data_IF_989105012233
#
_entry.id   IF_989105012233
#
_cell.length_a   1.000
_cell.length_b   1.000
_cell.length_c   1.000
_cell.angle_alpha   90.00
_cell.angle_beta   90.00
_cell.angle_gamma   90.00
#
_symmetry.space_group_name_H-M   'P 1'
#
loop_
_entity.id
_entity.type
_entity.pdbx_description
1 polymer ?
#
# COMPACT_ATOMS: atom_id res chain seq x y z
N UNK A 1 -16.92 -6.24 10.71
CA UNK A 1 -16.87 -5.96 9.23
C UNK A 1 -18.34 -6.42 8.41
N UNK A 2 -18.70 -5.96 7.67
CA UNK A 2 -20.47 -6.19 7.29
C UNK A 2 -19.93 -7.20 5.92
N UNK A 3 -21.10 -8.14 6.24
CA UNK A 3 -20.56 -9.03 4.64
C UNK A 3 -22.08 -9.39 4.05
N UNK A 4 -21.69 -9.27 2.81
CA UNK A 4 -23.13 -9.01 2.07
C UNK A 4 -22.82 -11.11 0.95
N UNK A 5 -23.76 -11.82 0.50
CA UNK A 5 -23.57 -12.76 -0.16
C UNK A 5 -23.65 -12.60 -1.79
N UNK A 6 -22.68 -13.04 -2.27
CA UNK A 6 -22.87 -12.88 -3.63
C UNK A 6 -23.94 -12.95 -4.28
N UNK A 7 -24.62 -14.18 -3.87
CA UNK A 7 -26.67 -14.28 -4.52
C UNK A 7 -27.30 -13.23 -3.85
N UNK A 8 -27.06 -12.24 -3.40
CA UNK A 8 -28.00 -10.97 -2.73
C UNK A 8 -27.52 -9.77 -3.73
N UNK A 9 -26.42 -9.74 -3.85
CA UNK A 9 -26.00 -8.82 -5.36
C UNK A 9 -26.30 -9.12 -7.23
N UNK A 10 -26.58 -10.30 -7.04
CA UNK A 10 -26.55 -11.02 -8.10
C UNK A 10 -28.18 -10.67 -8.62
N UNK A 11 -28.88 -10.68 -7.24
CA UNK A 11 -30.06 -10.56 -7.43
C UNK A 11 -30.84 -8.96 -7.29
N UNK A 12 -30.29 -8.13 -6.59
CA UNK A 12 -30.49 -6.37 -6.35
C UNK A 12 -29.07 -5.96 -6.06
N UNK A 13 -28.46 -5.38 -7.92
CA UNK A 13 -27.11 -4.76 -7.75
C UNK A 13 -27.12 -3.56 -6.66
N UNK A 14 -28.00 -2.86 -6.41
CA UNK A 14 -27.94 -1.30 -6.37
C UNK A 14 -28.26 -1.52 -4.96
N UNK A 15 -28.08 -2.69 -4.18
CA UNK A 15 -28.16 -2.94 -2.63
C UNK A 15 -26.19 -1.90 -2.35
N UNK A 16 -25.10 -2.37 -3.18
CA UNK A 16 -24.17 -1.53 -3.61
C UNK A 16 -24.17 0.01 -4.00
N UNK A 17 -25.08 0.22 -3.99
CA UNK A 17 -25.18 1.89 -3.98
C UNK A 17 -25.63 2.58 -2.65
N UNK A 18 -25.99 1.79 -1.79
CA UNK A 18 -26.66 2.13 -0.04
C UNK A 18 -25.43 2.24 0.41
N UNK A 19 -24.40 1.49 0.06
CA UNK A 19 -23.49 1.23 0.91
C UNK A 19 -22.34 2.20 0.92
N UNK A 20 -22.38 3.13 2.44
CA UNK A 20 -21.44 3.81 2.42
C UNK A 20 -19.72 3.65 3.42
N UNK A 21 -19.88 2.24 3.06
CA UNK A 21 -18.61 1.43 3.85
C UNK A 21 -18.26 0.56 3.17
N UNK A 22 -16.95 0.00 3.44
CA UNK A 22 -16.23 -1.65 2.51
C UNK A 22 -17.02 -2.56 3.27
N UNK A 23 -17.46 -3.62 2.42
CA UNK A 23 -17.90 -4.64 2.80
C UNK A 23 -17.41 -6.18 2.02
N UNK A 24 -17.58 -7.04 2.67
CA UNK A 24 -16.83 -8.22 2.28
C UNK A 24 -17.84 -9.07 1.35
N UNK A 25 -17.74 -9.09 -0.20
CA UNK A 25 -18.63 -10.32 -0.54
C UNK A 25 -18.21 -12.10 0.09
N UNK A 26 -19.26 -12.59 -0.04
CA UNK A 26 -18.83 -14.18 0.31
C UNK A 26 -20.10 -14.80 -0.42
N UNK A 27 -19.32 -16.02 -0.48
CA UNK A 27 -20.31 -17.29 -0.92
C UNK A 27 -20.72 -17.92 0.57
N UNK A 28 -22.51 -17.40 0.88
CA UNK A 28 -23.20 -18.10 2.33
C UNK A 28 -23.40 -19.25 1.86
N UNK A 29 -22.56 -19.72 0.86
CA UNK A 29 -23.17 -21.57 0.83
C UNK A 29 -22.25 -22.46 1.11
N UNK A 30 -20.73 -21.97 0.56
CA UNK A 30 -19.38 -22.67 0.69
C UNK A 30 -18.35 -21.61 1.92
N UNK A 31 -19.45 -20.37 2.48
CA UNK A 31 -18.16 -19.28 3.37
C UNK A 31 -17.33 -18.72 2.71
N UNK A 32 -16.90 -19.02 1.56
CA UNK A 32 -16.07 -18.59 1.06
C UNK A 32 -15.97 -17.20 0.40
N UNK A 33 -14.23 -16.20 1.05
CA UNK A 33 -14.81 -15.18 0.38
C UNK A 33 -14.70 -14.81 -0.67
N UNK A 34 -14.98 -14.09 -1.64
CA UNK A 34 -14.83 -14.05 -3.12
C UNK A 34 -14.09 -12.59 -3.75
N UNK A 35 -14.71 -11.67 -2.51
CA UNK A 35 -13.81 -9.87 -2.86
C UNK A 35 -14.71 -8.93 -1.42
N UNK A 36 -14.00 -7.83 -2.06
CA UNK A 36 -14.00 -6.75 -1.08
C UNK A 36 -14.49 -5.53 -1.76
N UNK A 37 -15.44 -5.28 -1.33
CA UNK A 37 -16.32 -3.82 -2.37
C UNK A 37 -16.23 -2.68 -1.08
N UNK A 38 -15.70 -1.98 -1.89
CA UNK A 38 -14.87 -0.71 -1.33
C UNK A 38 -15.57 0.81 -2.09
N UNK A 39 -16.37 1.51 -1.34
CA UNK A 39 -17.25 2.53 -1.99
C UNK A 39 -15.50 3.51 -3.13
N UNK A 40 -16.18 4.22 -4.06
CA UNK A 40 -15.43 5.00 -4.86
C UNK A 40 -14.99 6.17 -4.02
N UNK A 41 -15.53 6.69 -3.13
CA UNK A 41 -15.02 7.73 -2.43
C UNK A 41 -13.81 7.64 -1.62
N UNK A 42 -13.44 6.41 -0.97
CA UNK A 42 -12.01 6.04 -0.46
C UNK A 42 -10.94 6.27 -2.03
N UNK A 43 -11.37 6.55 -2.79
CA UNK A 43 -10.19 6.10 -3.66
C UNK A 43 -9.19 6.99 -3.65
N UNK A 44 -9.28 8.44 -3.41
CA UNK A 44 -8.32 9.11 -3.18
C UNK A 44 -7.59 8.87 -1.76
N UNK A 45 -8.05 8.57 -0.94
CA UNK A 45 -7.12 8.44 -0.26
C UNK A 45 -6.57 6.73 -0.06
N UNK A 46 -6.92 6.06 -0.92
CA UNK A 46 -6.38 4.56 -0.90
C UNK A 46 -5.05 4.48 -1.70
N UNK A 47 -5.61 5.91 -2.93
CA UNK A 47 -4.19 6.36 -4.29
C UNK A 47 -2.82 6.82 -3.32
N UNK A 48 -3.35 7.77 -2.52
CA UNK A 48 -2.35 8.61 -1.38
C UNK A 48 -1.55 7.09 -0.61
N UNK A 49 -2.16 6.97 0.35
CA UNK A 49 -1.76 5.75 0.95
C UNK A 49 -0.94 4.39 -0.09
N UNK A 50 -1.03 4.52 -1.03
CA UNK A 50 -0.29 3.53 -2.03
C UNK A 50 1.28 3.97 -2.17
N UNK A 51 0.54 5.27 -2.65
CA UNK A 51 2.20 6.47 -3.05
C UNK A 51 3.04 6.68 -2.00
N UNK A 52 2.23 6.76 -0.69
CA UNK A 52 3.22 6.71 0.16
C UNK A 52 3.91 5.63 0.69
N UNK A 53 3.43 4.44 0.77
CA UNK A 53 3.68 2.79 0.97
C UNK A 53 4.87 2.77 -0.23
N UNK A 54 4.67 3.22 -1.61
CA UNK A 54 6.02 3.11 -2.75
C UNK A 54 7.12 3.88 -2.32
N UNK A 55 6.85 4.88 -2.05
CA UNK A 55 7.69 6.38 -1.85
C UNK A 55 8.27 5.43 -0.11
N UNK A 56 8.10 5.29 0.78
CA UNK A 56 8.81 4.25 1.76
C UNK A 56 9.47 3.28 1.77
N UNK A 57 8.92 2.43 0.50
CA UNK A 57 9.55 1.28 0.29
C UNK A 57 11.35 1.53 -0.84
N UNK A 58 10.44 2.79 -1.53
CA UNK A 58 11.67 3.53 -2.23
C UNK A 58 12.97 4.20 -1.44
N UNK A 59 12.63 4.42 -0.56
CA UNK A 59 13.62 4.96 0.48
C UNK A 59 14.14 3.85 1.36
N UNK A 60 13.65 2.85 1.76
CA UNK A 60 14.41 1.81 2.18
C UNK A 60 15.19 0.62 1.17
N UNK A 61 14.71 0.53 -0.35
CA UNK A 61 15.80 0.38 -0.84
C UNK A 61 16.86 1.02 -1.58
N UNK A 62 16.42 2.34 -1.28
CA UNK A 62 17.58 3.05 -2.18
C UNK A 62 18.20 4.43 -0.65
N UNK A 63 18.24 3.27 0.38
CA UNK A 63 18.57 3.82 1.49
C UNK A 63 20.12 4.83 1.45
N UNK A 64 21.14 3.32 1.16
CA UNK A 64 22.57 4.38 0.74
C UNK A 64 22.72 4.97 -0.39
N UNK A 65 21.49 5.61 -1.04
CA UNK A 65 21.52 7.13 -2.24
C UNK A 65 20.76 8.34 -1.03
N UNK A 66 20.33 8.11 -0.09
CA UNK A 66 19.86 9.15 1.29
C UNK A 66 20.53 9.60 2.05
N UNK A 67 21.62 8.45 2.52
CA UNK A 67 22.85 9.13 3.43
C UNK A 67 23.89 8.94 3.05
N UNK A 68 24.42 9.61 1.71
CA UNK A 68 25.95 9.39 1.56
C UNK A 68 26.77 9.47 2.68
N UNK A 69 27.18 7.89 2.31
CA UNK A 69 28.22 8.17 3.38
C UNK A 69 29.09 9.06 3.39
N UNK A 70 29.32 9.86 4.33
CA UNK A 70 30.56 10.59 4.05
C UNK A 70 31.91 9.52 4.08
N UNK A 71 31.78 9.43 2.92
CA UNK A 71 33.67 8.88 2.69
C UNK A 71 34.33 10.07 2.04
N UNK A 72 34.43 10.50 3.17
CA UNK A 72 36.09 11.73 3.51
C UNK A 72 36.54 11.63 4.81
N UNK A 73 37.06 10.77 5.20
CA UNK A 73 38.87 11.27 5.70
C UNK A 73 40.02 10.15 5.53
N UNK A 74 39.51 9.16 4.74
CA UNK A 74 41.00 8.34 4.18
C UNK A 74 41.60 8.11 2.76
N UNK A 75 41.53 9.10 2.00
CA UNK A 75 42.10 9.58 0.81
C UNK A 75 43.32 10.69 0.95
N UNK A 76 43.48 11.15 2.08
CA UNK A 76 44.58 12.03 3.22
C UNK A 76 45.31 11.29 3.46
N UNK A 77 45.20 9.89 3.93
CA UNK A 77 46.46 9.27 4.63
C UNK A 77 47.69 8.50 3.76
N UNK A 78 47.90 9.68 2.47
CA UNK A 78 48.95 9.15 1.51
C UNK A 78 49.83 9.90 1.40
N UNK A 79 50.04 11.33 1.98
CA UNK A 79 50.48 12.36 1.82
C UNK A 79 51.00 12.92 3.05
N UNK A 80 51.98 12.37 3.48
CA UNK A 80 53.17 12.86 4.64
C UNK A 80 54.29 12.63 4.82
N UNK A 81 55.19 12.92 3.26
CA UNK A 81 56.26 13.47 3.90
C UNK A 81 58.00 12.50 3.75
N UNK A 82 57.64 11.91 2.73
CA UNK A 82 59.16 11.45 2.70
C UNK A 82 60.40 13.13 3.33
N UNK A 83 60.97 13.11 3.96
CA UNK A 83 62.12 13.83 3.69
C UNK A 83 63.20 13.39 5.16
#
# INVERSE_FOLDING_TARGET
>A
MVQIGIANIAKNPAILDSVDYAIEIVNKKTKEIKGLFIPIAYREMIQDALDEIAYQQFLKQNSSLLYPIDEDDTLLDGLDDEY
#
